data_IF_320366137840
#
_entry.id   IF_320366137840
#
_cell.length_a   1.000
_cell.length_b   1.000
_cell.length_c   1.000
_cell.angle_alpha   90.00
_cell.angle_beta   90.00
_cell.angle_gamma   90.00
#
_symmetry.space_group_name_H-M   'P 1'
#
loop_
_entity.id
_entity.type
_entity.pdbx_description
1 polymer ?
#
# COMPACT_ATOMS: atom_id res chain seq x y z
N UNK A 1 2.62 1.65 16.50
CA UNK A 1 2.79 2.52 14.90
C UNK A 1 2.72 4.35 15.18
N UNK A 2 3.99 4.60 15.00
CA UNK A 2 3.82 6.48 15.53
C UNK A 2 4.07 7.10 14.09
N UNK A 3 3.62 6.37 12.70
CA UNK A 3 3.39 7.12 11.51
C UNK A 3 2.74 5.93 10.87
N UNK A 4 2.09 6.06 9.52
CA UNK A 4 1.52 4.81 8.77
C UNK A 4 -0.25 4.97 8.34
N UNK A 5 -0.49 6.31 9.60
CA UNK A 5 -2.00 5.87 10.11
C UNK A 5 -2.51 6.15 8.09
N UNK A 6 -3.66 6.20 7.82
CA UNK A 6 -4.63 6.65 6.75
C UNK A 6 -5.07 7.64 6.95
N UNK A 7 -5.08 8.56 8.38
CA UNK A 7 -5.44 9.90 7.77
C UNK A 7 -3.83 11.04 7.82
N UNK A 8 -2.59 10.38 8.01
CA UNK A 8 -1.48 11.09 7.20
C UNK A 8 -1.66 11.47 5.84
N UNK A 9 -2.02 12.53 5.80
CA UNK A 9 -2.49 13.02 4.04
C UNK A 9 -1.43 14.08 4.04
N UNK A 10 -0.59 14.14 4.00
CA UNK A 10 0.27 15.08 3.90
C UNK A 10 0.41 16.38 4.48
N UNK A 11 1.17 17.82 4.47
CA UNK A 11 0.55 19.03 4.82
C UNK A 11 0.94 20.12 3.99
N UNK A 12 0.59 21.09 3.93
CA UNK A 12 0.71 22.42 3.29
C UNK A 12 0.76 22.05 1.96
N UNK A 13 1.47 22.31 0.70
CA UNK A 13 1.53 21.72 -1.07
C UNK A 13 1.41 20.38 -1.19
N UNK A 14 2.05 19.79 0.33
CA UNK A 14 2.20 18.16 -0.31
C UNK A 14 0.65 17.41 0.49
N UNK A 15 -0.40 18.61 1.04
CA UNK A 15 -1.99 17.85 1.42
C UNK A 15 -2.60 17.08 0.26
N UNK A 16 -2.76 15.84 0.36
CA UNK A 16 -3.89 14.81 -0.16
C UNK A 16 -2.86 14.41 -1.23
N UNK A 17 -1.56 14.34 -1.16
CA UNK A 17 -0.61 13.55 -2.01
C UNK A 17 0.38 12.82 -1.18
N UNK A 18 -0.07 12.59 0.17
CA UNK A 18 0.55 11.14 0.81
C UNK A 18 -1.03 10.08 1.12
N UNK A 19 -1.14 8.78 0.80
CA UNK A 19 -1.90 8.09 1.26
C UNK A 19 -1.36 6.95 1.78
N UNK A 20 -1.66 6.58 2.66
CA UNK A 20 -1.46 4.87 3.38
C UNK A 20 -2.70 4.65 3.42
N UNK A 21 -2.01 2.94 3.12
CA UNK A 21 -3.23 2.18 3.42
C UNK A 21 -3.18 1.13 4.21
N UNK A 22 -3.32 1.13 5.32
CA UNK A 22 -3.05 0.35 6.85
C UNK A 22 -3.95 -1.03 6.58
N UNK A 23 -3.43 -1.50 7.03
CA UNK A 23 -4.18 -3.14 6.58
C UNK A 23 -4.10 -4.23 7.80
N UNK A 24 -5.06 -4.87 8.59
CA UNK A 24 -5.25 -5.37 9.61
C UNK A 24 -4.20 -6.87 9.34
N UNK A 25 -4.18 -7.14 10.27
CA UNK A 25 -3.35 -8.36 10.39
C UNK A 25 -4.12 -9.68 9.74
N UNK A 26 -3.46 -11.02 8.89
CA UNK A 26 -4.09 -11.59 8.43
C UNK A 26 -5.00 -11.11 6.75
N UNK A 27 -4.84 -9.94 6.23
CA UNK A 27 -4.71 -9.26 4.83
C UNK A 27 -4.87 -10.48 4.49
N UNK A 28 -5.68 -10.85 3.01
CA UNK A 28 -5.62 -11.80 2.13
C UNK A 28 -4.97 -11.22 0.69
N UNK A 29 -5.07 -11.89 -0.67
CA UNK A 29 -4.65 -11.15 -1.53
C UNK A 29 -6.15 -10.13 -1.88
N UNK A 30 -7.27 -10.51 -1.70
CA UNK A 30 -8.31 -9.70 -2.30
C UNK A 30 -8.33 -8.85 -1.58
N UNK A 31 -8.05 -8.35 -0.21
CA UNK A 31 -8.63 -7.27 0.29
C UNK A 31 -7.05 -5.89 -0.10
N UNK A 32 -5.71 -6.60 -0.32
CA UNK A 32 -4.55 -5.92 -0.70
C UNK A 32 -4.64 -5.62 -1.99
N UNK A 33 -5.54 -6.56 -3.04
CA UNK A 33 -5.64 -6.22 -4.27
C UNK A 33 -6.33 -4.57 -4.12
N UNK A 34 -7.19 -4.49 -3.29
CA UNK A 34 -8.83 -3.58 -3.53
C UNK A 34 -7.87 -2.57 -3.01
N UNK A 35 -6.73 -2.42 -2.23
CA UNK A 35 -6.01 -1.29 -2.19
C UNK A 35 -5.13 -0.79 -3.44
N UNK A 36 -4.32 -1.89 -3.68
CA UNK A 36 -3.25 -1.63 -4.80
C UNK A 36 -4.31 -1.16 -6.52
N UNK A 37 -5.38 -1.51 -6.52
CA UNK A 37 -6.17 -0.99 -7.36
C UNK A 37 -6.50 0.43 -7.26
N UNK A 38 -6.75 1.08 -6.07
CA UNK A 38 -7.12 1.91 -5.53
C UNK A 38 -5.95 3.67 -6.04
N UNK A 39 -4.66 2.34 -5.50
CA UNK A 39 -3.32 3.14 -5.39
C UNK A 39 -3.18 3.42 -7.15
N UNK A 40 -3.45 2.52 -8.08
CA UNK A 40 -3.33 2.45 -9.24
C UNK A 40 -4.10 3.40 -10.13
N UNK A 41 -5.25 3.77 -9.23
CA UNK A 41 -6.42 4.38 -9.78
C UNK A 41 -5.99 6.03 -9.87
N UNK A 42 -5.58 6.26 -8.49
CA UNK A 42 -4.97 7.32 -8.12
C UNK A 42 -3.85 7.91 -8.50
N UNK A 43 -2.42 6.83 -9.28
CA UNK A 43 -1.51 7.39 -9.78
C UNK A 43 -1.54 7.44 -11.24
N UNK A 44 -2.71 7.16 -11.66
CA UNK A 44 -3.10 7.30 -13.08
C UNK A 44 -3.94 8.66 -13.27
N UNK A 45 -5.22 9.68 -12.04
CA UNK A 45 -4.91 10.61 -11.87
C UNK A 45 -4.38 11.17 -11.80
N UNK A 46 -3.34 11.47 -11.01
CA UNK A 46 -2.25 12.22 -10.74
C UNK A 46 -1.35 12.30 -12.31
N UNK A 47 -1.48 11.30 -12.88
CA UNK A 47 -0.97 10.95 -13.98
C UNK A 47 1.16 11.90 -14.04
N UNK A 48 1.94 10.74 -13.08
CA UNK A 48 3.15 10.60 -13.32
C UNK A 48 4.17 10.86 -14.36
N UNK A 49 5.07 11.23 -14.80
CA UNK A 49 5.77 10.46 -15.91
C UNK A 49 6.86 9.60 -15.91
N UNK A 50 6.66 9.37 -14.26
CA UNK A 50 7.55 8.10 -13.37
C UNK A 50 7.51 7.72 -12.60
N UNK A 51 7.16 6.02 -12.25
CA UNK A 51 7.05 5.65 -11.72
C UNK A 51 8.06 4.42 -10.56
N UNK A 52 8.24 4.64 -9.03
CA UNK A 52 9.24 4.23 -8.49
C UNK A 52 8.69 2.93 -7.84
N UNK A 53 8.44 2.05 -7.69
CA UNK A 53 7.92 0.43 -7.19
C UNK A 53 9.09 0.32 -6.18
N UNK A 54 8.82 0.93 -4.79
CA UNK A 54 9.58 0.07 -3.71
C UNK A 54 9.37 -1.52 -3.43
N UNK A 55 9.26 -2.33 -3.95
CA UNK A 55 8.93 -3.63 -4.25
C UNK A 55 9.82 -4.63 -2.40
N UNK A 56 8.89 -4.97 -1.67
CA UNK A 56 8.92 -5.47 -0.73
C UNK A 56 8.15 -6.61 -0.57
N UNK A 57 8.91 -8.07 -0.83
CA UNK A 57 8.17 -9.16 -0.97
C UNK A 57 8.10 -10.12 0.53
N UNK A 58 8.12 -8.93 2.10
CA UNK A 58 7.76 -9.58 2.89
C UNK A 58 6.29 -9.74 3.03
N UNK A 59 5.22 -9.19 2.38
CA UNK A 59 3.95 -9.30 2.55
C UNK A 59 3.76 -11.15 2.04
N UNK A 60 4.54 -11.89 1.67
CA UNK A 60 4.32 -13.25 2.05
C UNK A 60 3.86 -14.51 3.24
N UNK A 61 2.80 -15.25 2.99
CA UNK A 61 2.40 -15.59 3.96
C UNK A 61 3.01 -16.63 5.27
N UNK A 62 4.38 -16.71 4.20
CA UNK A 62 5.30 -17.46 4.83
C UNK A 62 6.61 -16.77 5.60
N UNK A 63 6.43 -15.54 5.45
CA UNK A 63 7.47 -14.57 5.96
C UNK A 63 7.38 -14.63 7.34
N UNK A 64 8.95 -14.70 8.26
CA UNK A 64 8.96 -14.60 9.63
C UNK A 64 8.20 -13.36 10.23
N UNK A 65 8.36 -12.50 9.94
CA UNK A 65 8.36 -11.04 10.34
C UNK A 65 6.94 -10.51 10.29
N UNK A 66 6.09 -11.03 9.08
CA UNK A 66 5.09 -10.39 8.34
C UNK A 66 3.89 -11.10 8.88
N UNK A 67 2.65 -10.14 8.75
CA UNK A 67 1.07 -10.75 9.42
C UNK A 67 0.19 -10.85 7.95
N UNK A 68 0.75 -10.82 6.71
CA UNK A 68 -0.21 -11.06 5.45
C UNK A 68 -0.16 -12.00 4.95
N UNK A 69 -1.44 -12.32 4.25
CA UNK A 69 -1.33 -13.83 3.29
C UNK A 69 -1.03 -13.73 2.42
N UNK A 70 -0.34 -13.25 1.54
CA UNK A 70 -0.04 -12.76 -0.10
C UNK A 70 0.64 -14.21 -0.07
N UNK A 71 0.40 -14.69 -1.53
CA UNK A 71 1.02 -16.28 -1.91
C UNK A 71 1.03 -16.17 -3.08
N UNK A 72 2.70 -16.98 -3.94
CA UNK A 72 3.54 -16.87 -4.65
C UNK A 72 2.82 -16.46 -5.90
N UNK A 73 1.57 -17.21 -6.20
CA UNK A 73 0.73 -16.54 -7.20
C UNK A 73 0.11 -15.42 -7.50
N UNK A 74 0.22 -14.70 -6.19
CA UNK A 74 -0.50 -13.84 -6.54
C UNK A 74 0.66 -12.86 -6.77
#
# INVERSE_FOLDING_TARGET
FFLGHADERGAGAGEGFNINYPMPFGTDWDAWNASLEDACARLTAYAPDVVIVSLGVDTFEKDPISQLKLKTSD
#
